data_IF_906985506437
#
_entry.id   IF_906985506437
#
_cell.length_a   1.000
_cell.length_b   1.000
_cell.length_c   1.000
_cell.angle_alpha   90.00
_cell.angle_beta   90.00
_cell.angle_gamma   90.00
#
_symmetry.space_group_name_H-M   'P 1'
#
loop_
_entity.id
_entity.type
_entity.pdbx_description
1 polymer ?
#
# COMPACT_ATOMS: atom_id res chain seq x y z
N UNK A 1 -17.68 13.69 -8.19
CA UNK A 1 -16.48 13.51 -8.35
C UNK A 1 -16.51 12.50 -9.31
N UNK A 2 -15.26 12.54 -10.43
CA UNK A 2 -15.11 12.49 -11.21
C UNK A 2 -14.25 11.33 -11.01
N UNK A 3 -14.28 9.56 -10.78
CA UNK A 3 -13.82 8.83 -11.01
C UNK A 3 -12.30 8.60 -11.33
N UNK A 4 -11.05 8.58 -11.02
CA UNK A 4 -9.90 7.95 -11.39
C UNK A 4 -9.92 7.34 -12.30
N UNK A 5 -8.95 7.61 -13.73
CA UNK A 5 -8.78 6.23 -14.18
C UNK A 5 -8.47 4.74 -13.96
N UNK A 6 -8.85 4.03 -13.63
CA UNK A 6 -8.27 2.54 -13.16
C UNK A 6 -6.60 2.52 -13.71
N UNK A 7 -6.18 2.48 -14.95
CA UNK A 7 -5.11 1.75 -14.95
C UNK A 7 -3.98 3.03 -14.55
N UNK A 8 -4.36 4.38 -13.95
CA UNK A 8 -3.61 4.71 -14.21
C UNK A 8 -2.87 4.97 -11.99
N UNK A 9 -4.21 4.89 -11.92
CA UNK A 9 -3.98 3.97 -9.79
C UNK A 9 -2.97 2.61 -10.24
N UNK A 10 -2.97 2.14 -11.09
CA UNK A 10 -2.64 0.78 -10.81
C UNK A 10 -1.18 1.13 -11.39
N UNK A 11 -0.69 1.91 -12.14
CA UNK A 11 0.61 2.30 -12.89
C UNK A 11 1.16 2.67 -11.48
N UNK A 12 0.93 3.45 -11.23
CA UNK A 12 1.31 4.63 -9.55
C UNK A 12 1.74 3.52 -8.75
N UNK A 13 0.68 2.49 -8.30
CA UNK A 13 1.01 1.52 -7.67
C UNK A 13 2.02 0.92 -8.01
N UNK A 14 2.07 0.34 -9.02
CA UNK A 14 3.40 -0.44 -9.62
C UNK A 14 4.35 0.10 -9.89
N UNK A 15 4.61 1.32 -9.81
CA UNK A 15 5.61 2.15 -10.12
C UNK A 15 6.43 2.60 -8.29
N UNK A 16 5.62 2.73 -7.00
CA UNK A 16 5.54 2.94 -5.85
C UNK A 16 6.02 1.54 -5.35
N UNK A 17 5.47 0.46 -5.73
CA UNK A 17 5.90 -0.85 -5.31
C UNK A 17 7.55 -1.27 -5.47
N UNK A 18 7.70 -0.84 -7.40
CA UNK A 18 9.16 -1.79 -7.38
C UNK A 18 9.94 -0.54 -7.17
N UNK A 19 9.79 0.98 -6.82
CA UNK A 19 10.98 1.88 -6.30
C UNK A 19 11.41 1.40 -4.72
N UNK A 20 10.40 0.99 -3.99
CA UNK A 20 10.74 0.20 -2.62
C UNK A 20 10.91 -1.32 -2.26
N UNK A 21 10.52 -2.09 -2.53
CA UNK A 21 10.81 -3.63 -2.92
C UNK A 21 11.80 -4.06 -3.77
N UNK A 22 11.99 -3.47 -4.86
CA UNK A 22 12.84 -3.85 -5.51
C UNK A 22 13.34 -5.16 -5.53
N UNK A 23 14.25 -5.97 -5.23
CA UNK A 23 14.59 -7.82 -5.75
C UNK A 23 13.54 -8.41 -4.38
N UNK A 24 13.77 -7.82 -3.14
CA UNK A 24 12.39 -7.80 -2.15
C UNK A 24 12.79 -7.56 -1.01
N UNK A 25 11.60 -7.58 -0.22
CA UNK A 25 12.29 -7.08 1.71
C UNK A 25 12.77 -7.89 2.25
N UNK A 26 14.25 -8.25 3.23
CA UNK A 26 15.04 -8.86 3.57
C UNK A 26 14.85 -8.80 4.84
N UNK A 27 14.80 -7.45 5.49
CA UNK A 27 13.36 -7.85 6.74
C UNK A 27 12.09 -8.32 7.18
N UNK A 28 11.54 -8.44 5.77
CA UNK A 28 10.26 -9.28 5.84
C UNK A 28 10.40 -11.36 6.05
N UNK A 29 11.34 -11.15 5.39
CA UNK A 29 12.58 -12.84 5.65
C UNK A 29 12.83 -13.29 6.88
N UNK A 30 12.87 -12.47 8.13
CA UNK A 30 13.08 -12.29 9.39
C UNK A 30 11.20 -12.86 10.49
N UNK A 31 10.58 -12.80 9.39
CA UNK A 31 9.39 -13.32 9.78
C UNK A 31 9.04 -14.58 9.85
N UNK A 32 8.15 -15.97 9.92
CA UNK A 32 7.65 -16.98 9.38
C UNK A 32 6.68 -16.42 8.07
N UNK A 33 6.81 -17.16 7.09
CA UNK A 33 5.36 -17.14 6.06
C UNK A 33 4.36 -17.64 6.47
N UNK A 34 4.43 -18.19 7.37
CA UNK A 34 2.96 -18.75 7.74
C UNK A 34 2.40 -18.09 9.16
N UNK A 35 2.94 -16.73 9.38
CA UNK A 35 2.52 -16.11 10.42
C UNK A 35 1.44 -14.95 9.89
N UNK A 36 0.14 -14.86 10.30
CA UNK A 36 -1.11 -14.04 10.24
C UNK A 36 -1.04 -13.31 11.51
N UNK A 37 -1.00 -11.65 11.10
CA UNK A 37 -1.68 -10.62 12.02
C UNK A 37 -2.53 -9.81 11.60
N UNK A 38 -3.01 -9.10 12.59
CA UNK A 38 -3.95 -7.92 12.04
C UNK A 38 -3.03 -6.61 12.48
N UNK A 39 -3.96 -5.79 11.32
CA UNK A 39 -3.40 -4.67 11.55
C UNK A 39 -4.35 -3.24 11.19
N UNK A 40 -4.36 -2.54 11.50
CA UNK A 40 -5.07 -1.05 11.63
C UNK A 40 -4.67 0.24 10.98
N UNK A 41 -5.12 0.88 10.08
CA UNK A 41 -4.49 2.22 10.17
C UNK A 41 -5.31 2.93 10.60
N UNK A 42 -4.44 3.89 11.39
CA UNK A 42 -4.98 5.20 12.22
C UNK A 42 -4.48 6.78 11.55
N UNK A 43 -5.67 7.52 11.77
CA UNK A 43 -4.94 9.08 11.77
C UNK A 43 -4.78 9.40 12.92
N UNK A 44 -3.51 10.02 13.37
CA UNK A 44 -2.82 10.41 14.58
C UNK A 44 -3.28 11.97 14.99
N UNK A 45 -4.24 12.61 13.55
CA UNK A 45 -4.55 14.38 13.98
C UNK A 45 -5.61 14.56 13.15
N UNK A 46 -6.41 15.58 13.21
CA UNK A 46 -7.38 15.63 12.62
C UNK A 46 -7.51 15.43 10.89
N UNK A 47 -7.98 14.91 9.89
CA UNK A 47 -7.57 15.12 9.11
C UNK A 47 -9.04 14.42 7.90
N UNK A 48 -8.79 15.01 6.56
CA UNK A 48 -9.97 14.51 5.54
C UNK A 48 -9.23 13.19 4.94
N UNK A 49 -9.97 12.04 4.82
CA UNK A 49 -9.47 10.87 4.38
C UNK A 49 -9.24 10.97 2.43
N UNK A 50 -8.62 10.78 1.88
CA UNK A 50 -8.56 10.58 0.63
C UNK A 50 -7.67 9.52 0.24
N UNK A 51 -7.54 8.87 -1.42
CA UNK A 51 -6.87 7.86 -1.57
C UNK A 51 -7.09 6.15 -1.43
N UNK A 52 -8.34 5.79 -0.98
CA UNK A 52 -8.54 4.63 -0.74
C UNK A 52 -8.34 3.81 -2.08
N UNK A 53 -8.77 4.41 -3.62
CA UNK A 53 -8.78 3.70 -4.53
C UNK A 53 -6.86 2.85 -4.81
N UNK A 54 -5.78 3.46 -4.16
CA UNK A 54 -4.89 2.77 -3.99
C UNK A 54 -4.34 1.47 -3.24
N UNK A 55 -5.76 1.63 -2.26
CA UNK A 55 -5.22 0.07 -1.19
C UNK A 55 -6.21 -1.03 -1.70
N UNK A 56 -7.42 -0.67 -2.13
CA UNK A 56 -8.51 -1.47 -2.52
C UNK A 56 -7.80 -2.65 -3.73
#
# INVERSE_FOLDING_TARGET
MKPLPQGEIVRQVRNALAEDIGSGDVTAALVPATQLVSGRVICREAATICGRQWVD
#
